data_IF_726372432588
#
_entry.id   IF_726372432588
#
_cell.length_a   1.000
_cell.length_b   1.000
_cell.length_c   1.000
_cell.angle_alpha   90.00
_cell.angle_beta   90.00
_cell.angle_gamma   90.00
#
_symmetry.space_group_name_H-M   'P 1'
#
loop_
_entity.id
_entity.type
_entity.pdbx_description
1 polymer ?
#
# COMPACT_ATOMS: atom_id res chain seq x y z
N UNK A 1 -10.24 2.26 -10.52
CA UNK A 1 -9.37 1.80 -9.23
C UNK A 1 -9.43 3.37 -8.57
N UNK A 2 -9.78 3.68 -7.06
CA UNK A 2 -9.39 4.76 -6.54
C UNK A 2 -7.56 5.68 -6.49
N UNK A 3 -7.43 6.29 -6.59
CA UNK A 3 -5.97 6.86 -6.20
C UNK A 3 -5.42 6.38 -5.01
N UNK A 4 -4.33 6.37 -4.69
CA UNK A 4 -3.99 6.53 -3.63
C UNK A 4 -4.38 7.74 -2.65
N UNK A 5 -4.52 9.12 -3.37
CA UNK A 5 -4.48 10.22 -2.82
C UNK A 5 -6.18 10.43 -2.34
N UNK A 6 -6.56 9.93 -2.94
CA UNK A 6 -8.24 9.46 -2.99
C UNK A 6 -8.58 8.56 -1.45
N UNK A 7 -8.23 7.68 -1.25
CA UNK A 7 -7.74 6.41 -0.36
C UNK A 7 -7.47 7.46 0.73
N UNK A 8 -6.28 8.18 0.72
CA UNK A 8 -5.84 8.74 1.52
C UNK A 8 -6.93 10.00 2.46
N UNK A 9 -7.81 10.52 1.02
CA UNK A 9 -8.28 11.24 2.08
C UNK A 9 -9.70 10.63 2.41
N UNK A 10 -10.34 9.70 1.59
CA UNK A 10 -11.04 8.98 2.65
C UNK A 10 -10.96 8.33 4.14
N UNK A 11 -9.67 7.47 4.28
CA UNK A 11 -9.42 7.82 5.46
C UNK A 11 -8.90 8.94 6.87
N UNK A 12 -8.86 9.92 6.32
CA UNK A 12 -8.90 11.21 6.84
C UNK A 12 -10.39 11.60 7.42
N UNK A 13 -11.30 11.45 6.37
CA UNK A 13 -12.78 11.76 6.71
C UNK A 13 -13.29 11.06 7.82
N UNK A 14 -12.49 9.77 7.46
CA UNK A 14 -13.25 8.89 8.77
C UNK A 14 -12.47 8.61 10.25
N UNK A 15 -10.93 9.85 10.24
CA UNK A 15 -10.67 10.03 11.19
C UNK A 15 -9.71 9.96 11.80
N UNK A 16 -8.43 9.11 10.98
CA UNK A 16 -7.41 8.59 10.92
C UNK A 16 -6.60 10.10 10.63
N UNK A 17 -5.31 9.76 11.51
CA UNK A 17 -3.99 10.90 11.43
C UNK A 17 -3.40 10.84 9.61
N UNK A 18 -2.67 11.88 9.41
CA UNK A 18 -2.46 11.34 7.67
C UNK A 18 -1.19 10.57 7.61
N UNK A 19 -0.40 10.44 8.51
CA UNK A 19 0.53 9.46 8.64
C UNK A 19 0.04 8.14 8.81
N UNK A 20 -1.32 8.05 9.66
CA UNK A 20 -1.73 6.69 9.72
C UNK A 20 -2.40 6.46 7.85
N UNK A 21 -3.19 7.13 7.85
CA UNK A 21 -4.15 7.31 6.19
C UNK A 21 -3.01 6.33 5.37
N UNK A 22 -1.77 7.06 5.28
CA UNK A 22 -0.57 7.12 4.07
C UNK A 22 -0.20 5.63 4.39
N UNK A 23 0.09 5.29 5.66
CA UNK A 23 0.65 3.65 6.05
C UNK A 23 -0.58 3.03 5.63
N UNK A 24 -1.96 2.93 5.90
CA UNK A 24 -2.52 2.06 5.07
C UNK A 24 -2.83 2.19 4.34
N UNK A 25 -2.55 2.63 3.22
CA UNK A 25 -2.53 2.59 1.82
C UNK A 25 -1.69 2.08 1.32
N UNK A 26 -0.48 2.34 1.99
CA UNK A 26 0.45 1.60 1.36
C UNK A 26 1.26 0.78 1.61
N UNK A 27 0.13 -0.07 2.92
CA UNK A 27 -0.21 -1.55 3.07
C UNK A 27 -1.19 -2.44 2.43
N UNK A 28 -1.86 -1.46 1.86
CA UNK A 28 -3.09 -2.08 0.62
C UNK A 28 -2.34 -2.35 -0.54
N UNK A 29 -1.51 -1.35 -0.97
CA UNK A 29 -1.28 -1.76 -2.28
C UNK A 29 -0.30 -2.18 -2.41
N UNK A 30 0.77 -2.80 -1.45
CA UNK A 30 1.78 -3.83 -1.17
C UNK A 30 1.20 -5.19 -0.86
N UNK A 31 -0.19 -5.10 -0.13
CA UNK A 31 -0.88 -6.58 -0.52
C UNK A 31 -1.24 -6.99 -1.72
N UNK A 32 -2.02 -5.70 -2.28
CA UNK A 32 -2.11 -6.25 -3.73
C UNK A 32 -1.25 -6.42 -4.90
N UNK A 33 0.16 -6.47 -4.09
CA UNK A 33 0.96 -6.53 -5.40
C UNK A 33 1.89 -7.95 -4.72
N UNK A 34 1.54 -7.90 -3.89
CA UNK A 34 2.19 -9.44 -3.33
C UNK A 34 1.40 -10.69 -4.12
N UNK A 35 -0.45 -10.45 -3.71
CA UNK A 35 -1.18 -11.44 -4.32
C UNK A 35 -0.88 -11.42 -5.59
N UNK A 36 -0.60 -10.80 -6.40
CA UNK A 36 -0.74 -10.65 -7.55
C UNK A 36 0.66 -11.27 -8.28
N UNK A 37 1.70 -11.48 -7.46
CA UNK A 37 3.17 -11.90 -8.02
C UNK A 37 2.84 -13.80 -7.89
N UNK A 38 3.18 -13.82 -9.29
CA UNK A 38 3.00 -15.15 -10.29
C UNK A 38 4.17 -16.00 -9.38
N UNK A 39 5.61 -15.31 -9.02
CA UNK A 39 6.99 -16.06 -8.54
C UNK A 39 7.15 -15.74 -7.22
N UNK A 40 8.21 -16.85 -6.29
CA UNK A 40 8.81 -15.88 -5.10
C UNK A 40 10.18 -14.99 -5.56
N UNK A 41 10.42 -14.87 -6.74
CA UNK A 41 11.32 -13.65 -6.99
C UNK A 41 10.83 -12.50 -7.21
N UNK A 42 9.12 -12.72 -7.52
CA UNK A 42 8.49 -11.14 -7.52
C UNK A 42 8.48 -11.02 -6.38
N UNK A 43 7.91 -11.56 -5.27
CA UNK A 43 7.80 -11.56 -3.88
C UNK A 43 9.10 -10.76 -3.59
N UNK A 44 10.45 -11.41 -3.99
CA UNK A 44 11.35 -10.59 -3.10
C UNK A 44 11.69 -9.18 -3.52
N UNK A 45 11.45 -9.39 -5.00
CA UNK A 45 11.78 -7.75 -4.95
C UNK A 45 10.70 -6.72 -4.78
N UNK A 46 9.46 -6.95 -4.41
CA UNK A 46 8.75 -6.08 -4.00
C UNK A 46 8.92 -5.73 -2.44
N UNK A 47 9.17 -6.71 -1.72
CA UNK A 47 9.96 -6.55 -0.27
C UNK A 47 11.17 -5.78 -0.64
N UNK A 48 12.25 -5.88 -1.38
CA UNK A 48 13.43 -5.71 -1.44
C UNK A 48 13.27 -4.13 -1.50
N UNK A 49 12.02 -3.54 -2.37
CA UNK A 49 12.10 -2.21 -2.61
C UNK A 49 11.12 -1.40 -1.36
N UNK A 50 11.08 -1.90 0.09
CA UNK A 50 10.35 -1.26 1.30
C UNK A 50 11.67 -1.26 2.36
N UNK A 51 12.69 -2.00 1.96
CA UNK A 51 14.30 -1.55 2.44
C UNK A 51 15.09 -0.74 2.28
N UNK A 52 14.86 -0.48 1.00
CA UNK A 52 15.61 1.15 -0.04
C UNK A 52 14.81 2.27 0.42
#
# INVERSE_FOLDING_TARGET
>A
MKTALARVRELREAGHGIEEAKRIVRRQDLTDEIARAETIDDIKAILFQLVR
#
